data_IF_184136016756
#
_entry.id   IF_184136016756
#
_cell.length_a   1.000
_cell.length_b   1.000
_cell.length_c   1.000
_cell.angle_alpha   90.00
_cell.angle_beta   90.00
_cell.angle_gamma   90.00
#
_symmetry.space_group_name_H-M   'P 1'
#
loop_
_entity.id
_entity.type
_entity.pdbx_description
1 polymer ?
#
# COMPACT_ATOMS: atom_id res chain seq x y z
N UNK A 1 53.41 9.55 32.86
CA UNK A 1 53.21 8.17 33.15
C UNK A 1 51.77 7.78 32.87
N UNK A 2 50.84 7.90 31.45
CA UNK A 2 49.68 7.43 30.99
C UNK A 2 49.96 7.39 29.66
N UNK A 3 49.62 6.26 28.86
CA UNK A 3 49.87 6.04 27.55
C UNK A 3 51.23 5.31 27.35
N UNK A 4 50.92 4.01 27.53
CA UNK A 4 51.58 2.92 27.07
C UNK A 4 50.98 2.55 25.48
N UNK A 5 51.62 2.60 25.05
CA UNK A 5 50.13 2.37 23.63
C UNK A 5 50.44 0.78 23.28
N UNK A 6 49.81 -0.35 23.95
CA UNK A 6 49.49 -1.33 23.38
C UNK A 6 48.22 -1.56 22.33
N UNK A 7 48.63 -1.11 21.12
CA UNK A 7 48.26 -1.17 19.95
C UNK A 7 48.67 -2.21 19.57
N UNK A 8 48.37 -3.57 19.43
CA UNK A 8 48.77 -4.85 18.61
C UNK A 8 48.53 -4.44 16.94
N UNK A 9 49.56 -4.84 16.10
CA UNK A 9 49.24 -4.68 14.88
C UNK A 9 48.05 -5.85 14.10
N UNK A 10 47.53 -6.50 15.16
CA UNK A 10 46.98 -7.54 15.06
C UNK A 10 45.30 -6.91 15.71
N UNK A 11 45.46 -5.73 16.23
CA UNK A 11 44.04 -5.31 16.66
C UNK A 11 43.68 -4.62 15.75
N UNK A 12 44.54 -3.94 15.41
CA UNK A 12 44.61 -2.64 13.99
C UNK A 12 44.37 -3.53 12.57
N UNK A 13 44.62 -4.66 12.45
CA UNK A 13 44.49 -5.70 11.37
C UNK A 13 42.46 -5.63 11.42
N UNK A 14 42.46 -6.68 12.51
CA UNK A 14 40.95 -6.68 12.66
C UNK A 14 39.84 -5.84 12.29
N UNK A 15 40.50 -4.47 12.97
CA UNK A 15 38.94 -3.40 12.79
C UNK A 15 39.33 -2.84 11.85
N UNK A 16 40.35 -2.80 10.65
CA UNK A 16 40.67 -2.15 9.60
C UNK A 16 39.45 -3.90 8.39
N UNK A 17 40.00 -4.72 8.80
CA UNK A 17 39.62 -5.79 8.01
C UNK A 17 37.84 -5.62 8.89
N UNK A 18 37.15 -5.60 9.52
CA UNK A 18 36.04 -5.20 10.24
C UNK A 18 35.21 -4.15 9.05
N UNK A 19 35.50 -3.19 8.91
CA UNK A 19 35.52 -2.04 8.76
C UNK A 19 34.96 -1.97 7.34
N UNK A 20 36.65 -2.87 6.58
CA UNK A 20 35.81 -2.95 4.83
C UNK A 20 34.93 -4.11 4.37
N UNK A 21 34.58 -5.05 5.62
CA UNK A 21 33.66 -6.37 5.43
C UNK A 21 32.46 -5.24 5.31
N UNK A 22 32.08 -4.11 6.77
CA UNK A 22 30.66 -3.93 6.79
C UNK A 22 30.30 -3.07 5.49
N UNK A 23 31.40 -2.30 4.97
CA UNK A 23 31.91 -0.94 3.74
C UNK A 23 30.93 -2.00 2.75
N UNK A 24 32.00 -3.33 2.42
CA UNK A 24 31.66 -3.84 1.02
C UNK A 24 29.91 -4.44 1.28
N UNK A 25 29.69 -5.05 2.80
CA UNK A 25 28.13 -5.57 2.86
C UNK A 25 27.10 -4.48 2.35
N UNK A 26 27.36 -3.19 2.91
CA UNK A 26 26.36 -2.12 2.20
C UNK A 26 26.56 -1.68 0.48
N UNK A 27 27.49 -1.90 0.51
CA UNK A 27 27.98 -1.46 -1.12
C UNK A 27 27.20 -3.00 -2.04
N UNK A 28 27.27 -4.08 -1.62
CA UNK A 28 26.17 -4.87 -2.25
C UNK A 28 25.16 -4.99 -1.74
N UNK A 29 24.79 -4.19 -0.61
CA UNK A 29 23.03 -4.42 -0.55
C UNK A 29 22.69 -3.46 -1.44
N UNK A 30 23.37 -2.01 -1.53
CA UNK A 30 22.96 -1.26 -2.24
C UNK A 30 22.65 -1.35 -3.70
N UNK A 31 23.92 -2.33 -4.56
CA UNK A 31 24.02 -2.71 -5.73
C UNK A 31 22.72 -3.68 -6.17
N UNK A 32 22.47 -4.47 -4.92
CA UNK A 32 21.13 -5.31 -5.15
C UNK A 32 20.07 -4.89 -4.95
N UNK A 33 19.68 -3.47 -4.35
CA UNK A 33 18.37 -2.63 -4.55
C UNK A 33 18.19 -2.16 -5.41
N UNK A 34 19.55 -1.61 -6.26
CA UNK A 34 19.67 -1.04 -7.71
C UNK A 34 19.63 -1.60 -8.68
N UNK A 35 19.31 -3.14 -8.76
CA UNK A 35 19.29 -3.95 -9.80
C UNK A 35 17.93 -4.44 -9.78
N UNK A 36 17.11 -4.80 -8.57
CA UNK A 36 16.44 -5.51 -8.42
C UNK A 36 14.86 -4.59 -9.55
N UNK A 37 15.12 -3.28 -9.28
CA UNK A 37 14.14 -2.49 -10.02
C UNK A 37 14.22 -2.99 -11.78
N UNK A 38 15.81 -2.85 -12.19
CA UNK A 38 16.04 -2.63 -13.60
C UNK A 38 15.80 -4.10 -14.15
N UNK A 39 15.71 -5.44 -13.51
CA UNK A 39 15.30 -6.66 -13.24
C UNK A 39 13.68 -7.21 -13.76
N UNK A 40 13.18 -6.05 -12.82
CA UNK A 40 11.61 -5.96 -12.92
C UNK A 40 10.76 -5.09 -13.97
N UNK A 41 11.49 -4.55 -14.18
CA UNK A 41 11.08 -2.94 -15.39
C UNK A 41 11.22 -3.61 -16.75
N UNK A 42 12.25 -4.37 -16.92
CA UNK A 42 12.82 -5.38 -18.19
C UNK A 42 12.03 -6.54 -18.49
N UNK A 43 11.41 -6.96 -17.22
CA UNK A 43 10.33 -8.46 -17.41
C UNK A 43 9.12 -7.81 -17.85
N UNK A 44 8.45 -6.68 -17.09
CA UNK A 44 7.67 -5.86 -17.28
C UNK A 44 7.11 -5.40 -18.92
N UNK A 45 8.20 -4.64 -18.97
CA UNK A 45 8.35 -3.90 -20.71
C UNK A 45 7.73 -5.14 -21.59
N UNK A 46 8.71 -6.26 -21.62
CA UNK A 46 8.79 -7.93 -21.95
C UNK A 46 7.31 -7.89 -22.66
N UNK A 47 6.65 -8.17 -21.47
CA UNK A 47 4.89 -8.70 -20.76
C UNK A 47 4.26 -7.78 -21.88
N UNK A 48 4.03 -5.96 -21.44
CA UNK A 48 3.28 -5.20 -21.99
C UNK A 48 3.41 -5.38 -23.39
N UNK A 49 4.67 -5.41 -23.90
CA UNK A 49 5.04 -5.44 -25.66
C UNK A 49 4.24 -6.36 -26.38
N UNK A 50 4.39 -8.02 -25.36
CA UNK A 50 3.54 -8.96 -25.94
C UNK A 50 1.76 -8.92 -25.80
N UNK A 51 1.30 -8.26 -24.95
CA UNK A 51 0.21 -7.87 -25.14
C UNK A 51 -0.42 -7.18 -25.83
N UNK A 52 0.41 -6.60 -26.46
CA UNK A 52 -0.92 -5.63 -27.88
C UNK A 52 -1.12 -4.16 -27.00
N UNK A 53 -0.45 -4.10 -25.70
CA UNK A 53 -0.88 -2.19 -24.99
C UNK A 53 0.12 -1.05 -25.64
N UNK A 54 0.01 -0.85 -27.08
CA UNK A 54 0.97 0.42 -26.88
C UNK A 54 1.53 0.74 -26.07
N UNK A 55 3.08 1.55 -25.51
CA UNK A 55 3.11 1.46 -24.85
C UNK A 55 3.19 3.18 -24.82
N UNK A 56 2.12 3.29 -23.81
CA UNK A 56 1.78 5.00 -23.73
C UNK A 56 3.37 5.75 -23.28
N UNK A 57 3.82 6.42 -24.26
CA UNK A 57 4.54 7.21 -24.15
C UNK A 57 5.58 7.95 -22.93
N UNK A 58 4.52 8.08 -22.60
CA UNK A 58 4.39 9.09 -21.33
C UNK A 58 4.05 8.68 -19.49
N UNK A 59 4.23 7.23 -19.62
CA UNK A 59 4.33 6.71 -17.93
C UNK A 59 5.63 7.56 -17.81
N UNK A 60 5.46 9.08 -16.80
CA UNK A 60 6.09 9.48 -16.28
C UNK A 60 6.14 8.84 -15.07
N UNK A 61 7.66 8.81 -14.90
CA UNK A 61 8.42 8.16 -13.61
C UNK A 61 8.13 9.09 -12.46
N UNK A 62 6.62 8.62 -11.71
CA UNK A 62 6.08 9.59 -11.12
C UNK A 62 7.15 9.15 -10.22
N UNK A 63 7.54 10.41 -9.07
CA UNK A 63 8.35 9.87 -7.98
C UNK A 63 7.59 9.42 -6.34
N UNK A 64 7.97 8.47 -5.86
CA UNK A 64 7.60 7.87 -5.25
C UNK A 64 7.02 8.75 -4.07
N UNK A 65 7.40 10.28 -3.47
CA UNK A 65 6.90 11.39 -3.14
C UNK A 65 5.46 11.94 -3.12
N UNK A 66 5.86 11.95 -4.82
CA UNK A 66 4.67 12.43 -5.63
C UNK A 66 3.20 11.27 -5.33
N UNK A 67 3.62 9.89 -5.65
CA UNK A 67 2.71 8.69 -5.07
C UNK A 67 2.46 8.94 -3.80
N UNK A 68 3.06 9.25 -2.78
CA UNK A 68 2.88 9.41 -1.24
C UNK A 68 2.26 10.20 -0.98
N UNK A 69 2.40 11.91 -1.52
CA UNK A 69 1.20 12.82 -1.51
C UNK A 69 -0.25 12.84 -1.66
N UNK A 70 0.26 11.80 -2.90
CA UNK A 70 -1.34 11.64 -3.51
C UNK A 70 -2.21 10.61 -2.59
N UNK A 71 -1.71 9.74 -2.26
CA UNK A 71 -2.52 8.60 -1.14
C UNK A 71 -2.20 9.57 0.01
N UNK A 72 -1.71 10.27 0.63
CA UNK A 72 -2.10 11.03 2.01
C UNK A 72 -3.40 11.74 1.49
N UNK A 73 -3.52 12.51 0.80
CA UNK A 73 -4.46 13.33 -0.16
C UNK A 73 -5.84 12.56 -0.15
N UNK A 74 -5.73 11.37 -0.64
CA UNK A 74 -6.94 10.54 -1.20
C UNK A 74 -7.68 9.89 0.63
N UNK A 75 -6.18 9.59 1.17
CA UNK A 75 -6.98 8.86 2.77
C UNK A 75 -7.32 10.81 3.42
N UNK A 76 -7.09 11.63 3.59
CA UNK A 76 -7.18 12.77 4.41
C UNK A 76 -9.09 12.90 3.82
N UNK A 77 -9.55 13.37 2.73
CA UNK A 77 -10.79 13.11 1.87
C UNK A 77 -11.31 12.16 2.05
N UNK A 78 -11.10 10.69 2.04
CA UNK A 78 -11.93 9.54 2.35
C UNK A 78 -12.11 9.36 4.46
N UNK A 79 -11.27 9.84 5.05
CA UNK A 79 -11.21 10.21 6.24
C UNK A 79 -12.24 11.26 6.67
N UNK A 80 -11.96 12.22 6.09
CA UNK A 80 -13.40 13.56 6.10
C UNK A 80 -14.94 12.90 5.87
N UNK A 81 -15.20 12.14 4.64
CA UNK A 81 -16.30 12.20 4.13
C UNK A 81 -17.48 10.74 4.91
N UNK A 82 -16.20 10.21 6.14
CA UNK A 82 -17.30 8.99 6.27
C UNK A 82 -17.96 9.92 8.14
N UNK A 83 -19.14 9.93 8.18
CA UNK A 83 -20.01 10.52 9.02
C UNK A 83 -19.44 9.59 10.35
N UNK A 84 -19.45 10.56 11.67
CA UNK A 84 -19.24 10.05 12.58
C UNK A 84 -20.32 9.72 13.17
N UNK A 85 -20.20 8.38 13.20
CA UNK A 85 -21.45 6.97 13.85
C UNK A 85 -21.12 7.62 15.02
N UNK A 86 -22.12 7.68 15.62
CA UNK A 86 -22.16 7.79 17.40
C UNK A 86 -22.59 6.56 17.53
N UNK A 87 -22.37 5.08 17.33
CA UNK A 87 -22.06 4.18 17.89
C UNK A 87 -23.82 3.60 19.16
N UNK A 88 -24.25 4.52 19.03
CA UNK A 88 -25.57 4.53 19.91
C UNK A 88 -26.60 4.50 19.20
N UNK A 89 -26.85 3.01 19.29
CA UNK A 89 -28.27 2.18 17.83
C UNK A 89 -29.46 2.71 19.26
N UNK A 90 -30.11 3.46 19.24
CA UNK A 90 -31.50 4.27 19.48
C UNK A 90 -32.66 3.58 19.08
N UNK A 91 -33.06 1.98 19.40
CA UNK A 91 -34.44 1.65 18.53
C UNK A 91 -35.43 2.16 19.21
N UNK A 92 -35.77 2.85 18.86
CA UNK A 92 -37.49 3.42 19.19
C UNK A 92 -38.40 2.35 19.05
N UNK A 93 -38.84 1.47 19.25
CA UNK A 93 -40.01 0.53 19.41
C UNK A 93 -41.51 1.02 19.41
N UNK A 94 -41.99 1.33 18.08
CA UNK A 94 -42.83 1.14 17.66
C UNK A 94 -43.86 0.69 17.28
N UNK A 95 -44.81 0.22 18.45
CA UNK A 95 -46.54 -0.80 18.15
C UNK A 95 -46.85 -1.15 16.56
N UNK A 96 -46.01 -1.05 15.86
CA UNK A 96 -46.74 -0.87 14.25
C UNK A 96 -46.61 -2.61 14.42
N UNK A 97 -47.84 -3.07 14.06
CA UNK A 97 -48.08 -4.42 13.74
C UNK A 97 -47.94 -4.68 12.48
N UNK A 98 -47.22 -3.94 11.54
CA UNK A 98 -46.95 -4.48 10.61
C UNK A 98 -45.57 -3.43 10.36
N UNK A 99 -44.56 -4.20 9.32
CA UNK A 99 -43.54 -3.70 9.00
C UNK A 99 -43.86 -3.21 7.24
N UNK A 100 -43.41 -1.39 6.69
CA UNK A 100 -43.91 -1.35 5.76
C UNK A 100 -42.77 -2.05 4.66
N UNK A 101 -41.62 -2.78 5.34
CA UNK A 101 -40.89 -3.08 3.86
C UNK A 101 -40.97 -4.46 3.62
N UNK A 102 -42.30 -5.25 4.08
CA UNK A 102 -42.69 -6.79 3.47
C UNK A 102 -44.08 -6.52 3.69
N UNK A 103 -45.24 -5.68 3.07
CA UNK A 103 -46.15 -5.63 2.75
C UNK A 103 -46.39 -6.39 1.81
N UNK A 104 -46.06 -7.76 1.22
CA UNK A 104 -46.50 -9.04 0.23
C UNK A 104 -48.15 -8.85 -0.41
N UNK A 105 -48.75 -8.79 1.12
CA UNK A 105 -50.14 -8.91 0.99
C UNK A 105 -50.90 -8.29 -0.10
N UNK A 106 -50.46 -6.79 -0.67
CA UNK A 106 -51.38 -5.84 -1.56
C UNK A 106 -51.01 -6.51 -3.15
N UNK A 107 -49.68 -7.60 -3.16
CA UNK A 107 -49.03 -7.57 -4.49
C UNK A 107 -49.91 -8.69 -5.01
N UNK A 108 -50.86 -10.17 -4.18
CA UNK A 108 -50.72 -11.03 -4.89
C UNK A 108 -52.38 -11.20 -5.19
N UNK A 109 -53.49 -10.24 -4.41
CA UNK A 109 -55.06 -10.11 -4.94
C UNK A 109 -54.95 -9.13 -6.11
N UNK A 110 -54.58 -8.51 -7.03
CA UNK A 110 -54.92 -7.81 -7.54
C UNK A 110 -54.78 -8.10 -9.44
N UNK A 111 -54.03 -9.38 -9.47
CA UNK A 111 -53.23 -9.50 -10.83
C UNK A 111 -54.51 -10.39 -12.04
N UNK A 112 -55.23 -11.22 -10.79
CA UNK A 112 -56.02 -12.72 -11.58
C UNK A 112 -57.68 -11.75 -12.11
N UNK A 113 -57.52 -10.78 -12.39
CA UNK A 113 -58.85 -10.27 -12.91
C UNK A 113 -58.63 -8.86 -14.18
N UNK A 114 -57.71 -9.41 -15.27
CA UNK A 114 -57.74 -9.29 -16.42
C UNK A 114 -58.01 -10.09 -17.54
N UNK A 115 -59.32 -10.61 -17.57
CA UNK A 115 -59.92 -11.16 -18.60
C UNK A 115 -61.14 -10.82 -19.46
#
# INVERSE_FOLDING_TARGET
MILKSNISLETLVIAVVGYLIVFMALVLLFGLFRLIPKIISFRIRKIQIKSGLVPSKDIRYMSGEETAAIAMALYLVMDEMHDEESGILTIKKVSKSYSPWSSKIYAVRNQFNRL
#
